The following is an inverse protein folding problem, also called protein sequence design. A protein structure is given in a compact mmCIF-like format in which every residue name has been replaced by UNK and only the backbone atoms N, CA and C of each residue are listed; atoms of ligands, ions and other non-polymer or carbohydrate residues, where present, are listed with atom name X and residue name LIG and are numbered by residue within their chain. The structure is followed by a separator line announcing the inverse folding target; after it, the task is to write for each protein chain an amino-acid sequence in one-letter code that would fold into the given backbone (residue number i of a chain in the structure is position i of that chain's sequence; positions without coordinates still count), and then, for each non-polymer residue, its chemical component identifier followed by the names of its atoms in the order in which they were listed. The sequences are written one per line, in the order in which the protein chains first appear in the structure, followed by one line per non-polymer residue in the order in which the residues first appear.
data_IF_643034857090
#
_entry.id   IF_643034857090
#
_cell.length_a   1.000
_cell.length_b   1.000
_cell.length_c   1.000
_cell.angle_alpha   90.00
_cell.angle_beta   90.00
_cell.angle_gamma   90.00
#
_symmetry.space_group_name_H-M   'P 1'
#
loop_
_entity.id
_entity.type
_entity.pdbx_description
1 polymer ?
#
# COMPACT_ATOMS: atom_id res chain seq x y z
N UNK A 1 2.38 -11.96 28.28
CA UNK A 1 1.50 -11.85 27.26
C UNK A 1 0.98 -13.24 26.43
N UNK A 2 -0.04 -13.87 27.01
CA UNK A 2 -0.78 -15.36 26.58
C UNK A 2 -0.99 -15.17 25.14
N UNK A 3 -0.64 -15.63 23.82
CA UNK A 3 -1.11 -15.80 23.01
C UNK A 3 -2.61 -16.64 22.71
N UNK A 4 -3.68 -15.99 22.61
CA UNK A 4 -4.89 -16.68 22.20
C UNK A 4 -4.48 -17.61 21.11
N UNK A 5 -4.63 -19.13 21.48
CA UNK A 5 -4.15 -20.10 20.61
C UNK A 5 -5.65 -20.35 19.91
N UNK A 6 -6.57 -19.84 20.02
CA UNK A 6 -8.04 -20.03 19.43
C UNK A 6 -8.61 -18.85 19.00
N UNK A 7 -8.13 -18.45 17.99
CA UNK A 7 -8.31 -17.50 17.08
C UNK A 7 -8.95 -18.26 15.84
N UNK A 8 -10.46 -18.62 15.79
CA UNK A 8 -10.73 -19.42 14.47
C UNK A 8 -10.25 -19.04 13.51
N UNK A 9 -9.88 -20.19 12.09
CA UNK A 9 -9.52 -19.65 11.03
C UNK A 9 -10.62 -18.87 10.37
N UNK A 10 -9.94 -17.97 10.14
CA UNK A 10 -10.14 -16.76 9.49
C UNK A 10 -9.58 -15.61 8.63
N UNK A 11 -9.76 -14.98 7.85
CA UNK A 11 -9.51 -13.98 7.16
C UNK A 11 -8.53 -12.59 7.85
N UNK A 12 -7.23 -12.75 7.96
CA UNK A 12 -6.52 -11.94 8.21
C UNK A 12 -6.39 -10.36 7.63
N UNK A 13 -7.20 -9.51 8.33
CA UNK A 13 -7.27 -7.80 7.67
C UNK A 13 -6.25 -7.18 7.99
N UNK A 14 -5.83 -6.01 7.02
CA UNK A 14 -5.05 -5.38 7.28
C UNK A 14 -5.68 -4.04 6.44
N UNK A 15 -6.12 -2.89 6.83
CA UNK A 15 -6.81 -1.99 6.03
C UNK A 15 -6.34 -0.13 6.22
N UNK A 16 -5.58 0.05 5.36
CA UNK A 16 -5.06 1.48 5.43
C UNK A 16 -6.01 2.57 4.61
N UNK A 17 -5.64 3.97 5.07
CA UNK A 17 -6.41 5.06 4.70
C UNK A 17 -5.60 6.01 5.05
N UNK A 18 -5.11 6.42 3.87
CA UNK A 18 -4.68 8.32 3.98
C UNK A 18 -6.03 9.03 3.24
N UNK A 19 -6.70 10.45 3.93
CA UNK A 19 -7.73 11.60 3.58
C UNK A 19 -6.59 12.43 3.54
N UNK A 20 -5.45 12.68 3.85
CA UNK A 20 -4.37 14.15 3.19
C UNK A 20 -3.65 13.67 2.24
N UNK A 21 -4.02 15.15 1.69
CA UNK A 21 -2.71 14.74 0.06
C UNK A 21 -1.50 14.38 0.54
N UNK A 22 -1.15 13.47 -0.73
CA UNK A 22 0.18 13.30 -0.73
C UNK A 22 0.36 13.44 -1.86
N UNK A 23 1.52 14.71 -2.12
CA UNK A 23 2.21 15.06 -3.44
C UNK A 23 3.02 14.05 -4.48
N UNK A 24 3.05 14.07 -5.11
CA UNK A 24 3.62 13.02 -6.40
C UNK A 24 4.44 14.06 -7.21
N UNK A 25 5.83 13.78 -7.43
CA UNK A 25 6.40 14.81 -8.10
C UNK A 25 5.77 14.89 -9.81
N UNK A 26 6.41 15.63 -10.57
CA UNK A 26 6.39 15.86 -11.90
C UNK A 26 7.28 14.45 -12.55
N UNK A 27 6.83 13.86 -13.70
CA UNK A 27 7.69 12.52 -14.40
C UNK A 27 8.57 12.12 -13.89
N UNK A 28 8.34 11.36 -11.67
CA UNK A 28 9.01 11.12 -11.16
C UNK A 28 8.73 9.52 -11.45
N UNK A 29 9.62 8.64 -11.08
CA UNK A 29 9.72 6.78 -10.75
C UNK A 29 8.39 6.65 -9.62
N UNK A 30 7.59 5.86 -9.83
CA UNK A 30 6.65 5.39 -8.75
C UNK A 30 7.20 5.60 -7.49
N UNK A 31 5.76 6.38 -6.87
CA UNK A 31 6.17 6.85 -5.62
C UNK A 31 5.33 6.14 -4.42
N UNK A 32 6.05 5.58 -3.37
CA UNK A 32 4.75 4.91 -2.35
C UNK A 32 4.28 5.85 -1.50
N UNK A 33 2.89 4.81 -1.73
CA UNK A 33 1.62 5.86 -1.16
C UNK A 33 1.74 5.31 0.45
N UNK A 34 1.59 6.50 1.32
CA UNK A 34 2.34 6.68 2.61
C UNK A 34 1.04 6.52 3.74
N UNK A 35 0.58 5.52 5.07
CA UNK A 35 -0.48 5.60 5.52
C UNK A 35 0.04 6.00 7.19
N UNK A 36 -0.94 6.83 7.77
CA UNK A 36 -0.65 7.13 9.02
C UNK A 36 -1.32 5.41 9.97
N UNK A 37 -0.11 6.00 10.51
CA UNK A 37 -0.48 4.77 11.97
C UNK A 37 -1.65 5.36 13.15
N UNK A 38 -1.72 3.98 13.94
CA UNK A 38 -3.05 4.20 15.13
C UNK A 38 -4.31 4.06 14.41
N UNK A 39 -5.48 5.55 15.32
CA UNK A 39 -6.85 5.58 15.42
C UNK A 39 -7.55 6.15 13.69
N UNK A 40 -6.63 6.26 12.71
CA UNK A 40 -7.53 6.68 11.34
C UNK A 40 -8.33 5.50 11.18
N UNK A 41 -8.88 5.29 9.93
CA UNK A 41 -9.70 3.96 9.61
C UNK A 41 -8.75 2.55 9.43
N UNK A 42 -7.49 2.95 9.83
CA UNK A 42 -6.42 2.06 8.93
C UNK A 42 -6.63 1.23 10.65
N UNK A 43 -7.49 0.26 10.41
CA UNK A 43 -7.31 -1.20 11.25
C UNK A 43 -6.20 -2.11 10.68
N UNK A 44 -5.50 -2.28 11.73
CA UNK A 44 -4.22 -3.17 12.07
C UNK A 44 -4.29 -4.23 13.03
N UNK A 45 -5.39 -5.41 13.35
CA UNK A 45 -5.48 -5.68 14.48
C UNK A 45 -3.88 -7.12 14.93
N UNK A 46 -3.80 -7.27 13.48
CA UNK A 46 -2.88 -8.38 13.15
C UNK A 46 -1.01 -7.84 12.89
N UNK A 47 -1.07 -6.68 13.30
CA UNK A 47 -0.06 -6.14 13.38
C UNK A 47 0.95 -6.04 12.36
N UNK A 48 0.00 -5.66 11.26
CA UNK A 48 0.82 -6.19 9.96
C UNK A 48 1.38 -4.32 9.43
N UNK A 49 0.91 -3.43 9.89
CA UNK A 49 1.08 -2.08 9.58
C UNK A 49 1.61 -1.02 11.19
N UNK A 50 2.75 -0.86 11.29
CA UNK A 50 3.46 -0.62 12.81
C UNK A 50 4.63 0.07 12.75
N UNK A 51 4.74 1.07 13.24
CA UNK A 51 5.77 2.02 13.34
C UNK A 51 7.08 1.59 13.38
N UNK A 52 7.54 0.62 14.66
CA UNK A 52 7.90 -0.29 14.85
C UNK A 52 8.09 -1.78 13.36
N UNK A 53 9.05 -1.26 12.88
CA UNK A 53 8.92 -2.71 11.70
C UNK A 53 9.98 -4.30 12.09
N UNK A 54 9.04 -4.86 11.35
CA UNK A 54 10.03 -6.19 12.21
C UNK A 54 11.47 -6.73 11.43
N UNK A 55 12.14 -5.39 10.92
CA UNK A 55 13.46 -5.59 10.75
C UNK A 55 14.36 -4.99 11.66
N UNK A 56 13.49 -4.04 12.57
CA UNK A 56 13.96 -3.31 13.18
C UNK A 56 14.05 -1.85 13.60
N UNK A 57 13.43 -1.22 12.22
CA UNK A 57 14.06 0.33 11.65
C UNK A 57 12.36 0.80 12.79
N UNK A 58 12.59 2.26 12.99
CA UNK A 58 11.41 2.90 13.37
C UNK A 58 11.53 3.83 13.11
N UNK A 59 9.97 4.00 12.49
CA UNK A 59 9.42 5.36 11.78
C UNK A 59 8.88 6.45 12.96
N UNK A 60 9.75 7.62 12.67
CA UNK A 60 9.81 8.61 13.47
C UNK A 60 8.60 9.91 12.48
N UNK A 61 8.76 10.00 10.96
CA UNK A 61 7.71 10.92 10.80
C UNK A 61 7.02 9.37 9.41
N UNK A 62 5.70 9.34 9.19
CA UNK A 62 5.37 8.29 8.65
C UNK A 62 4.73 9.72 7.37
N UNK A 63 4.84 10.62 7.06
CA UNK A 63 3.89 11.78 6.13
C UNK A 63 5.28 12.11 5.34
N UNK A 64 7.03 11.69 5.29
CA UNK A 64 8.05 11.63 5.18
C UNK A 64 8.68 10.45 4.65
N UNK A 65 8.25 8.92 5.02
CA UNK A 65 9.31 8.09 5.19
C UNK A 65 8.12 6.72 4.56
N UNK A 66 8.98 6.42 3.61
CA UNK A 66 8.38 4.97 2.59
C UNK A 66 7.59 3.97 3.30
N UNK A 67 8.47 3.87 4.18
CA UNK A 67 8.13 2.67 5.18
C UNK A 67 6.79 2.64 5.86
N UNK A 68 6.57 3.83 5.81
CA UNK A 68 4.66 3.67 6.04
C UNK A 68 3.48 3.82 4.84
N UNK A 69 4.31 3.10 3.77
CA UNK A 69 3.41 2.74 2.97
C UNK A 69 3.51 0.94 3.14
N UNK A 70 4.28 0.63 3.89
CA UNK A 70 3.93 -1.13 4.17
C UNK A 70 3.40 -1.95 4.82
N UNK A 71 2.76 -2.42 4.45
CA UNK A 71 1.78 -4.20 4.81
C UNK A 71 2.78 -4.72 4.97
N UNK A 72 3.37 -5.72 6.15
CA UNK A 72 3.86 -6.68 6.22
C UNK A 72 2.90 -7.85 6.67
N UNK A 73 2.64 -8.78 5.77
CA UNK A 73 1.48 -9.82 5.92
C UNK A 73 2.09 -10.65 7.48
N UNK A 74 0.85 -11.07 7.93
CA UNK A 74 1.08 -11.18 9.94
C UNK A 74 1.37 -12.81 9.62
N UNK A 75 0.78 -13.52 8.13
CA UNK A 75 1.28 -15.50 8.19
C UNK A 75 0.99 -15.19 6.42
N UNK A 76 1.46 -16.21 6.15
CA UNK A 76 1.96 -16.71 4.56
C UNK A 76 0.57 -17.08 4.43
N UNK A 77 0.26 -17.13 2.98
CA UNK A 77 -1.20 -17.78 2.62
C UNK A 77 -1.68 -16.94 1.16
N UNK A 78 -2.53 -17.05 0.45
CA UNK A 78 -3.15 -16.73 -0.27
C UNK A 78 -3.79 -15.21 0.17
N UNK A 79 -3.17 -13.98 -0.13
CA UNK A 79 -3.22 -12.53 -0.09
C UNK A 79 -4.70 -12.45 -1.02
N UNK A 80 -5.53 -11.14 -0.88
CA UNK A 80 -6.07 -10.71 -2.05
C UNK A 80 -5.68 -8.81 -1.11
N UNK A 81 -5.23 -8.46 -2.68
CA UNK A 81 -4.97 -6.78 -2.29
C UNK A 81 -5.86 -5.69 -2.88
N UNK A 82 -6.16 -4.95 -2.12
CA UNK A 82 -7.37 -3.74 -2.50
C UNK A 82 -6.47 -2.87 -2.55
N UNK A 83 -6.58 -1.92 -3.61
CA UNK A 83 -6.18 -0.03 -3.49
C UNK A 83 -7.36 0.39 -3.75
N UNK A 84 -7.55 2.14 -3.65
CA UNK A 84 -8.34 2.95 -4.03
C UNK A 84 -6.96 4.14 -4.01
N UNK A 85 -7.06 4.89 -5.58
CA UNK A 85 -6.36 5.99 -5.43
C UNK A 85 -7.29 7.11 -5.77
N UNK A 86 -7.62 7.68 -5.22
CA UNK A 86 -7.89 9.40 -5.63
C UNK A 86 -6.89 10.53 -5.91
N UNK A 87 -7.09 11.36 -7.49
CA UNK A 87 -6.42 11.85 -7.74
C UNK A 87 -6.72 13.56 -8.03
N UNK A 88 -6.08 14.47 -7.18
CA UNK A 88 -7.16 16.22 -7.93
C UNK A 88 -6.76 15.63 -9.53
N UNK A 89 -7.78 16.42 -9.95
CA UNK A 89 -8.14 16.88 -11.43
C UNK A 89 -6.61 17.05 -12.03
N UNK A 90 -6.41 17.35 -13.17
CA UNK A 90 -5.11 17.05 -13.73
C UNK A 90 -5.26 17.80 -15.75
N UNK A 91 -3.57 17.48 -16.01
CA UNK A 91 -3.71 17.66 -16.98
C UNK A 91 -2.53 16.18 -17.59
N UNK A 92 -3.07 15.26 -17.36
CA UNK A 92 -2.74 14.02 -17.08
C UNK A 92 -2.52 13.65 -18.91
N UNK A 93 -1.71 12.81 -19.32
CA UNK A 93 -1.74 11.98 -20.42
C UNK A 93 -2.27 10.36 -20.03
N UNK A 94 -1.44 10.15 -18.85
CA UNK A 94 -1.42 9.00 -18.48
C UNK A 94 -1.24 8.41 -16.62
N UNK A 95 -2.14 7.97 -16.08
CA UNK A 95 -1.74 7.91 -14.97
C UNK A 95 -1.54 5.98 -14.48
N UNK A 96 -0.62 6.30 -13.43
CA UNK A 96 -0.07 4.65 -12.99
C UNK A 96 -0.20 4.27 -11.81
N UNK A 97 -0.45 2.87 -11.65
CA UNK A 97 -0.48 2.33 -10.55
C UNK A 97 0.03 0.96 -10.29
N UNK A 98 0.58 0.50 -8.67
CA UNK A 98 0.91 -1.09 -9.28
C UNK A 98 1.03 -1.85 -7.55
N UNK A 99 1.20 -2.80 -7.65
CA UNK A 99 1.32 -3.56 -6.30
C UNK A 99 2.88 -3.70 -6.62
N UNK A 100 3.31 -3.81 -5.32
CA UNK A 100 4.62 -4.64 -5.60
C UNK A 100 5.28 -5.07 -4.40
N UNK A 101 6.06 -5.88 -4.22
CA UNK A 101 6.18 -7.08 -2.91
C UNK A 101 7.81 -6.16 -3.17
N UNK A 102 8.07 -6.17 -1.91
CA UNK A 102 9.66 -5.83 -1.18
C UNK A 102 10.17 -4.07 -2.18
N UNK A 103 9.02 -2.84 -2.00
CA UNK A 103 9.19 -2.17 -2.84
C UNK A 103 10.68 -1.04 -2.49
N UNK A 104 11.32 -1.57 -1.43
CA UNK A 104 12.27 -0.89 -0.43
C UNK A 104 13.70 -1.60 -1.22
N UNK A 105 13.70 -2.88 -1.38
CA UNK A 105 14.46 -3.57 -1.07
C UNK A 105 14.82 -3.86 -0.37
N UNK A 106 14.25 -4.37 0.85
CA UNK A 106 14.56 -5.03 1.97
C UNK A 106 14.81 -6.82 1.91
N UNK A 107 14.66 -7.20 1.19
CA UNK A 107 14.66 -8.43 0.64
C UNK A 107 15.90 -9.16 -0.73
N UNK A 108 16.11 -10.07 -0.58
CA UNK A 108 17.14 -10.77 -2.01
C UNK A 108 16.18 -10.32 -3.32
N UNK A 109 14.71 -10.15 -3.43
CA UNK A 109 14.00 -10.24 -4.67
C UNK A 109 13.20 -8.98 -4.96
N UNK A 110 14.59 -7.76 -4.75
CA UNK A 110 13.82 -6.27 -4.61
C UNK A 110 12.29 -6.26 -5.70
N UNK A 111 12.04 -4.91 -5.59
CA UNK A 111 10.39 -4.65 -6.43
C UNK A 111 9.81 -5.70 -7.53
N UNK A 112 9.76 -6.87 -6.77
CA UNK A 112 8.71 -7.77 -7.68
C UNK A 112 7.35 -7.29 -7.83
N UNK A 113 7.50 -7.03 -9.25
CA UNK A 113 6.03 -5.86 -9.18
C UNK A 113 5.16 -6.40 -10.12
N UNK A 114 3.77 -6.29 -9.37
CA UNK A 114 2.64 -7.17 -9.98
C UNK A 114 0.87 -6.20 -10.18
N UNK A 115 -0.02 -6.80 -11.00
CA UNK A 115 -1.14 -5.69 -11.06
C UNK A 115 -0.69 -4.40 -11.40
N UNK A 116 0.53 -3.86 -12.63
CA UNK A 116 0.38 -3.03 -13.12
C UNK A 116 -0.16 -2.37 -14.21
N UNK A 117 -0.70 -1.34 -13.76
CA UNK A 117 -2.00 -0.64 -14.47
C UNK A 117 -2.04 0.62 -15.10
N UNK A 118 -2.27 0.85 -16.30
CA UNK A 118 -1.83 2.58 -17.15
C UNK A 118 -3.10 2.88 -17.18
N UNK A 119 -3.65 4.26 -17.05
CA UNK A 119 -5.20 4.80 -17.37
C UNK A 119 -5.02 5.95 -18.40
N UNK A 120 -5.77 6.32 -19.37
CA UNK A 120 -6.08 7.40 -19.32
C UNK A 120 -6.81 8.42 -18.20
N UNK A 121 -7.08 9.69 -18.24
CA UNK A 121 -7.84 10.53 -17.64
C UNK A 121 -9.26 10.21 -17.65
N UNK A 122 -9.83 10.62 -16.85
CA UNK A 122 -11.45 10.97 -16.83
C UNK A 122 -11.54 11.91 -16.81
N UNK A 123 -12.59 12.80 -16.94
CA UNK A 123 -12.91 14.16 -16.69
C UNK A 123 -12.80 14.63 -15.06
N UNK A 124 -12.19 15.42 -14.50
CA UNK A 124 -11.75 15.72 -13.62
C UNK A 124 -11.09 15.16 -12.42
N UNK A 125 -11.79 14.86 -11.53
CA UNK A 125 -10.96 14.17 -10.19
C UNK A 125 -10.82 12.38 -10.41
N UNK A 126 -9.91 12.25 -10.35
CA UNK A 126 -9.52 10.43 -11.37
C UNK A 126 -9.74 9.86 -9.82
N UNK A 127 -10.81 8.68 -10.15
CA UNK A 127 -11.72 7.93 -8.93
C UNK A 127 -11.38 6.93 -9.29
N UNK A 128 -10.11 5.61 -8.72
CA UNK A 128 -10.02 4.21 -8.87
C UNK A 128 -9.86 3.77 -7.66
N UNK A 129 -10.70 2.43 -8.26
CA UNK A 129 -10.17 1.16 -7.20
C UNK A 129 -9.83 0.19 -8.13
N UNK A 130 -9.09 -1.32 -7.64
CA UNK A 130 -8.23 -2.35 -7.69
C UNK A 130 -8.07 -3.21 -6.89
N UNK A 131 -8.35 -4.59 -7.68
CA UNK A 131 -7.76 -5.69 -6.95
C UNK A 131 -7.37 -6.74 -7.39
N UNK A 132 -6.09 -7.57 -6.22
CA UNK A 132 -5.42 -8.45 -6.63
C UNK A 132 -5.27 -9.45 -6.05
N UNK A 133 -5.16 -10.70 -6.45
CA UNK A 133 -4.47 -11.97 -5.72
C UNK A 133 -3.65 -12.76 -5.53
N UNK A 134 -2.61 -12.50 -4.55
CA UNK A 134 -1.38 -13.31 -4.77
C UNK A 134 -0.72 -14.31 -3.40
N UNK A 135 0.44 -14.75 -3.47
CA UNK A 135 0.73 -15.76 -2.84
C UNK A 135 1.58 -14.02 -1.83
N UNK A 136 1.42 -14.35 -0.27
CA UNK A 136 1.89 -13.65 0.28
C UNK A 136 3.14 -14.41 1.18
N UNK A 137 4.01 -13.32 1.89
CA UNK A 137 4.92 -14.13 2.53
C UNK A 137 5.52 -13.10 3.87
N UNK A 138 5.40 -12.98 5.31
CA UNK A 138 5.70 -11.81 6.67
C UNK A 138 6.42 -11.50 6.11
N UNK A 139 7.80 -12.35 5.51
CA UNK A 139 9.13 -11.83 5.07
C UNK A 139 9.48 -10.96 4.44
N UNK A 140 7.85 -10.46 3.34
CA UNK A 140 8.12 -9.84 2.36
C UNK A 140 7.33 -8.59 2.34
N UNK A 141 7.68 -7.56 2.70
CA UNK A 141 6.63 -6.13 2.70
C UNK A 141 5.74 -6.21 1.39
N UNK A 142 4.76 -5.26 1.28
CA UNK A 142 3.57 -4.90 0.43
C UNK A 142 3.73 -3.63 0.54
N UNK A 143 3.57 -3.14 -0.91
CA UNK A 143 2.80 -1.81 -0.87
C UNK A 143 2.12 -1.45 -2.29
N UNK A 144 1.13 -0.71 -2.24
CA UNK A 144 0.95 0.65 -3.55
C UNK A 144 1.82 1.66 -3.87
N UNK A 145 2.44 1.83 -5.02
CA UNK A 145 2.78 2.98 -5.79
C UNK A 145 2.19 3.47 -6.89
N UNK A 146 2.50 5.12 -7.07
CA UNK A 146 1.75 5.23 -8.24
C UNK A 146 2.50 6.00 -8.81
N UNK A 147 2.15 6.79 -10.00
CA UNK A 147 3.24 7.58 -10.56
C UNK A 147 2.26 8.32 -12.13
N UNK A 148 2.35 9.46 -12.56
CA UNK A 148 1.61 10.25 -13.54
C UNK A 148 2.51 10.88 -14.66
N UNK A 149 2.27 11.15 -15.81
CA UNK A 149 3.10 12.17 -16.79
C UNK A 149 2.95 13.46 -16.96
N UNK A 150 1.85 13.87 -16.31
CA UNK A 150 1.98 15.91 -15.70
C UNK A 150 2.90 16.53 -15.67
N UNK A 151 3.59 17.45 -16.04
CA UNK A 151 4.52 18.17 -16.06
C UNK A 151 4.71 19.00 -14.94
N UNK A 152 3.56 18.80 -13.78
CA UNK A 152 3.59 19.36 -12.72
C UNK A 152 3.82 18.47 -11.62
N UNK A 153 3.93 18.61 -10.22
CA UNK A 153 3.75 17.57 -9.36
C UNK A 153 1.87 17.85 -8.92
N UNK A 154 1.48 16.31 -8.68
CA UNK A 154 0.01 16.55 -8.68
C UNK A 154 -0.26 15.34 -7.17
N UNK A 155 -1.68 15.69 -6.46
CA UNK A 155 -2.17 15.10 -5.28
C UNK A 155 -2.38 13.99 -5.68
N UNK A 156 -2.70 12.96 -4.85
CA UNK A 156 -3.41 11.77 -4.31
C UNK A 156 -4.31 12.36 -2.95
N UNK A 157 -5.13 12.48 -3.37
CA UNK A 157 -6.00 13.33 -2.30
C UNK A 157 -6.79 12.47 -1.26
N UNK A 158 -6.82 11.33 -1.86
CA UNK A 158 -7.28 10.22 -0.73
C UNK A 158 -6.65 8.80 -1.58
N UNK A 159 -6.12 7.86 -0.29
CA UNK A 159 -5.79 6.68 -0.69
C UNK A 159 -6.13 5.68 0.27
N UNK A 160 -6.54 3.99 -0.13
CA UNK A 160 -6.63 2.86 0.61
C UNK A 160 -5.63 1.44 0.52
N UNK A 161 -5.31 1.23 1.01
CA UNK A 161 -5.03 -0.19 0.73
C UNK A 161 -4.51 -1.20 1.78
N UNK A 162 -5.51 -2.25 1.34
CA UNK A 162 -5.99 -3.51 2.16
C UNK A 162 -5.24 -4.79 1.84
N UNK A 163 -4.95 -5.52 2.67
CA UNK A 163 -4.66 -7.11 2.32
C UNK A 163 -5.57 -7.75 3.37
N UNK A 164 -6.24 -8.56 2.75
CA UNK A 164 -6.70 -9.60 3.44
C UNK A 164 -6.53 -11.19 2.99
N UNK A 165 -5.49 -11.97 3.90
CA UNK A 165 -5.33 -13.45 4.09
C UNK A 165 -5.89 -13.92 4.47
N UNK A 166 -6.00 -15.14 3.31
CA UNK A 166 -6.37 -16.54 3.70
C UNK A 166 -5.33 -17.48 3.87
N UNK A 167 -5.69 -18.15 4.53
CA UNK A 167 -4.81 -19.42 5.21
C UNK A 167 -4.81 -20.13 3.89
N UNK A 168 -3.57 -20.40 3.26
CA UNK A 168 -3.10 -21.65 2.66
C UNK A 168 -2.83 -22.69 3.70
N UNK A 169 -3.90 -23.92 3.12
CA UNK A 169 -3.53 -25.18 3.60
C UNK A 169 -2.25 -25.87 3.22
#
# INVERSE_FOLDING_TARGET
MPTDTTAPPGVQVCSLKRDTPQSIPANSPYTVIRFPFGTAESTDRFAMHQVNQPDGYVITNWDTDDRSGLIWPSTAGWGVLYAMIQWEAGDYEELRDQFVRDPLGLTPAPGDTTATEHRPPSPGMQCWTKQWGIFVDPAVPLAVRATHDDSVARNIVLAEFKLAVHHAA
#
